data_IF_711873541864
#
_entry.id   IF_711873541864
#
_cell.length_a   1.000
_cell.length_b   1.000
_cell.length_c   1.000
_cell.angle_alpha   90.00
_cell.angle_beta   90.00
_cell.angle_gamma   90.00
#
_symmetry.space_group_name_H-M   'P 1'
#
loop_
_entity.id
_entity.type
_entity.pdbx_description
1 polymer ?
#
# COMPACT_ATOMS: atom_id res chain seq x y z
N UNK A 1 6.64 14.66 0.99
CA UNK A 1 7.54 15.30 2.43
C UNK A 1 7.44 13.95 3.33
N UNK A 2 8.69 13.80 4.43
CA UNK A 2 8.49 13.15 5.18
C UNK A 2 7.24 13.43 6.16
N UNK A 3 6.42 11.82 6.94
CA UNK A 3 5.75 12.24 8.15
C UNK A 3 6.03 11.06 8.87
N UNK A 4 4.95 10.77 9.59
CA UNK A 4 4.92 9.49 10.55
C UNK A 4 3.47 9.11 10.87
N UNK A 5 3.56 7.58 10.16
CA UNK A 5 1.90 7.07 10.83
C UNK A 5 2.30 7.34 12.13
N UNK A 6 0.80 7.76 12.89
CA UNK A 6 1.23 8.10 14.45
C UNK A 6 0.69 6.59 15.07
N UNK A 7 -0.27 5.83 14.74
CA UNK A 7 -0.19 4.35 15.12
C UNK A 7 -0.91 3.43 14.18
N UNK A 8 -0.16 2.35 14.36
CA UNK A 8 -0.33 1.08 13.31
C UNK A 8 -1.69 0.55 14.45
N UNK A 9 -2.70 -0.59 13.54
CA UNK A 9 -3.18 -1.64 14.25
C UNK A 9 -3.52 -2.72 13.70
N UNK A 10 -3.49 -3.91 13.70
CA UNK A 10 -3.62 -5.07 13.35
C UNK A 10 -5.31 -5.17 12.92
N UNK A 11 -5.42 -5.77 11.63
CA UNK A 11 -6.55 -5.56 10.92
C UNK A 11 -6.20 -6.66 9.78
N UNK A 12 -7.60 -7.46 9.86
CA UNK A 12 -7.66 -8.10 8.86
C UNK A 12 -8.73 -7.74 7.96
N UNK A 13 -8.23 -7.82 7.14
CA UNK A 13 -8.84 -7.60 5.39
C UNK A 13 -9.47 -8.56 4.85
N UNK A 14 -10.60 -8.79 4.27
CA UNK A 14 -11.15 -9.99 3.89
C UNK A 14 -10.87 -11.10 4.65
N UNK A 15 -9.83 -12.42 4.21
CA UNK A 15 -9.32 -13.59 4.32
C UNK A 15 -7.66 -13.70 4.70
N UNK A 16 -7.25 -12.34 5.19
CA UNK A 16 -5.90 -12.00 5.59
C UNK A 16 -5.28 -10.89 6.83
N UNK A 17 -4.56 -10.98 8.09
CA UNK A 17 -4.27 -9.68 8.53
C UNK A 17 -3.23 -9.07 8.20
N UNK A 18 -3.24 -7.57 8.03
CA UNK A 18 -2.24 -6.33 8.07
C UNK A 18 -2.32 -5.50 8.80
N UNK A 19 -1.23 -4.81 8.95
CA UNK A 19 -0.87 -3.77 9.47
C UNK A 19 -1.52 -2.32 8.32
N UNK A 20 -2.47 -1.48 9.53
CA UNK A 20 -2.63 -0.53 8.64
C UNK A 20 -2.69 0.54 10.08
N UNK A 21 -2.78 1.77 9.28
CA UNK A 21 -2.87 2.83 10.18
C UNK A 21 -4.15 3.02 10.85
N UNK A 22 -4.07 3.28 12.08
CA UNK A 22 -5.24 2.89 12.91
C UNK A 22 -6.68 3.86 12.95
N UNK A 23 -6.39 5.19 12.42
CA UNK A 23 -6.98 6.42 11.76
C UNK A 23 -6.61 6.94 10.44
N UNK A 24 -7.32 7.85 9.74
CA UNK A 24 -7.21 8.03 8.41
C UNK A 24 -6.03 9.01 8.11
N UNK A 25 -5.06 8.94 7.08
CA UNK A 25 -3.52 9.49 7.35
C UNK A 25 -3.59 10.17 6.22
N UNK A 26 -4.01 11.24 5.39
CA UNK A 26 -4.23 11.79 4.30
C UNK A 26 -2.73 12.19 3.67
N UNK A 27 -1.97 12.11 4.26
CA UNK A 27 -0.09 12.60 4.11
C UNK A 27 0.27 10.95 3.59
N UNK A 28 -0.52 9.99 3.86
CA UNK A 28 -0.02 8.70 2.98
C UNK A 28 -1.11 8.52 1.63
N UNK A 29 -2.23 9.17 1.79
CA UNK A 29 -3.05 8.95 0.90
C UNK A 29 -2.50 10.13 -0.28
N UNK A 30 -1.92 11.21 0.12
CA UNK A 30 -1.26 12.08 -0.91
C UNK A 30 -0.20 11.37 -1.82
N UNK A 31 0.73 10.86 -0.88
CA UNK A 31 1.90 9.99 -1.23
C UNK A 31 1.47 8.95 -2.10
N UNK A 32 0.81 8.15 -1.95
CA UNK A 32 0.13 6.92 -2.84
C UNK A 32 -0.43 7.55 -4.01
N UNK A 33 -1.22 8.93 -4.39
CA UNK A 33 -1.59 9.37 -5.40
C UNK A 33 -0.75 9.96 -6.14
N UNK A 34 0.53 10.48 -5.43
CA UNK A 34 1.48 11.32 -6.11
C UNK A 34 2.18 9.63 -6.85
N UNK A 35 2.64 8.72 -6.32
CA UNK A 35 3.37 7.97 -6.12
C UNK A 35 2.93 7.15 -8.15
N UNK A 36 1.45 6.97 -7.67
CA UNK A 36 0.95 6.48 -8.73
C UNK A 36 1.13 7.38 -9.93
N UNK A 37 0.61 8.58 -9.54
CA UNK A 37 0.51 9.75 -11.04
C UNK A 37 2.55 9.64 -11.80
N UNK A 38 2.95 9.89 -10.86
CA UNK A 38 4.48 10.01 -11.30
C UNK A 38 5.22 8.60 -11.70
N UNK A 39 5.15 7.80 -11.17
CA UNK A 39 5.80 6.40 -11.42
C UNK A 39 5.01 5.40 -12.82
N UNK A 40 3.38 5.81 -12.49
CA UNK A 40 3.16 5.32 -13.81
C UNK A 40 3.12 4.56 -15.26
N UNK A 41 4.35 6.15 -15.83
CA UNK A 41 4.53 5.67 -17.61
C UNK A 41 5.78 4.70 -16.99
N UNK A 42 6.53 3.95 -16.17
CA UNK A 42 8.10 3.46 -15.95
C UNK A 42 7.39 2.11 -15.91
N UNK A 43 6.01 1.97 -16.04
CA UNK A 43 5.44 0.27 -16.16
C UNK A 43 5.15 -0.26 -17.27
N UNK A 44 5.07 -1.85 -17.79
CA UNK A 44 4.53 -2.08 -18.98
C UNK A 44 4.05 -1.92 -19.44
N UNK A 45 2.57 -1.56 -20.59
CA UNK A 45 1.34 -1.61 -20.88
C UNK A 45 0.79 -3.21 -20.00
N UNK A 46 -0.37 -2.95 -19.72
CA UNK A 46 -1.24 -4.01 -19.56
C UNK A 46 -1.04 -4.66 -21.42
N UNK A 47 -1.23 -5.95 -21.16
CA UNK A 47 -1.80 -6.93 -21.85
C UNK A 47 -3.18 -7.04 -22.08
N UNK A 48 -4.09 -8.14 -22.90
CA UNK A 48 -5.07 -8.31 -22.34
C UNK A 48 -5.63 -9.04 -21.44
N UNK A 49 -4.93 -9.95 -21.33
CA UNK A 49 -4.71 -11.41 -20.37
C UNK A 49 -4.49 -10.71 -18.71
N UNK A 50 -3.60 -9.66 -18.92
CA UNK A 50 -3.34 -8.54 -17.72
C UNK A 50 -4.42 -8.06 -17.52
N UNK A 51 -5.42 -7.54 -18.09
CA UNK A 51 -6.66 -6.97 -17.61
C UNK A 51 -7.84 -7.93 -17.58
N UNK A 52 -7.55 -9.29 -18.54
CA UNK A 52 -9.01 -10.22 -18.35
C UNK A 52 -8.74 -10.44 -16.46
N UNK A 53 -7.76 -10.95 -16.13
CA UNK A 53 -6.78 -11.41 -14.70
C UNK A 53 -7.71 -10.60 -13.72
N UNK A 54 -8.28 -8.94 -14.10
CA UNK A 54 -8.98 -8.28 -13.04
C UNK A 54 -10.63 -8.16 -13.69
N UNK A 55 -10.32 -8.96 -14.27
CA UNK A 55 -12.42 -9.40 -14.01
C UNK A 55 -12.64 -8.04 -14.30
N UNK A 56 -12.69 -7.21 -15.02
CA UNK A 56 -12.89 -5.73 -15.27
C UNK A 56 -14.60 -5.88 -15.24
N UNK A 57 -15.55 -6.72 -15.74
CA UNK A 57 -17.01 -6.68 -15.72
C UNK A 57 -17.08 -6.11 -14.16
N UNK A 58 -16.33 -6.92 -13.26
CA UNK A 58 -17.04 -6.84 -11.64
C UNK A 58 -16.45 -5.33 -10.83
N UNK A 59 -15.70 -4.91 -11.68
CA UNK A 59 -15.32 -3.25 -11.58
C UNK A 59 -16.03 -2.45 -11.87
N UNK A 60 -16.06 -1.59 -10.52
CA UNK A 60 -17.35 -0.30 -10.95
C UNK A 60 -16.49 0.80 -12.18
N UNK A 61 -16.87 1.90 -12.70
CA UNK A 61 -16.70 2.80 -13.66
C UNK A 61 -15.37 3.27 -13.48
N UNK A 62 -15.42 3.83 -12.46
CA UNK A 62 -13.62 4.19 -11.34
C UNK A 62 -12.75 3.68 -11.79
N UNK A 63 -13.33 2.30 -11.51
CA UNK A 63 -11.94 1.07 -10.64
C UNK A 63 -11.48 0.75 -12.39
N UNK A 64 -12.32 0.78 -13.36
CA UNK A 64 -11.84 0.36 -15.02
C UNK A 64 -11.34 1.36 -15.44
N UNK A 65 -11.28 2.76 -14.93
CA UNK A 65 -11.14 3.75 -15.42
C UNK A 65 -9.32 3.67 -14.81
N UNK A 66 -9.26 3.48 -13.76
CA UNK A 66 -7.79 3.10 -12.62
C UNK A 66 -6.98 2.30 -13.42
N UNK A 67 -8.17 1.16 -13.45
CA UNK A 67 -7.12 -0.36 -14.70
C UNK A 67 -6.45 0.13 -15.49
N UNK A 68 -7.36 0.56 -16.72
CA UNK A 68 -6.24 1.16 -17.63
C UNK A 68 -5.52 2.27 -17.43
N UNK A 69 -5.39 3.14 -16.89
CA UNK A 69 -4.67 4.35 -16.53
C UNK A 69 -3.46 3.99 -15.87
N UNK A 70 -3.72 3.54 -14.60
CA UNK A 70 -2.47 2.77 -13.76
C UNK A 70 -2.26 1.44 -13.67
N UNK A 71 -2.68 0.51 -14.43
CA UNK A 71 -2.46 -0.94 -14.45
C UNK A 71 -2.95 -1.71 -13.17
N UNK A 72 -3.71 -0.78 -12.23
CA UNK A 72 -4.35 -1.45 -11.21
C UNK A 72 -5.64 -0.63 -10.81
N UNK A 73 -7.17 -1.41 -10.21
CA UNK A 73 -8.42 -0.78 -10.12
C UNK A 73 -8.38 0.45 -8.55
N UNK A 74 -7.51 0.07 -7.37
CA UNK A 74 -7.73 0.44 -6.52
C UNK A 74 -6.23 1.17 -6.03
N UNK A 75 -6.33 1.83 -6.83
CA UNK A 75 -5.24 3.32 -6.35
C UNK A 75 -6.43 4.32 -6.12
N UNK A 76 -5.85 5.17 -5.76
CA UNK A 76 -6.30 6.72 -5.14
C UNK A 76 -7.27 6.88 -4.38
N UNK A 77 -8.70 6.93 -4.54
CA UNK A 77 -9.77 6.97 -3.74
C UNK A 77 -9.96 5.52 -3.39
N UNK A 78 -9.86 4.33 -3.96
CA UNK A 78 -9.84 3.22 -3.43
C UNK A 78 -8.75 2.71 -2.83
N UNK A 79 -7.62 3.49 -3.10
CA UNK A 79 -6.28 3.21 -1.94
C UNK A 79 -6.71 3.11 -0.53
N UNK A 80 -6.15 1.93 0.12
CA UNK A 80 -5.92 1.77 1.18
C UNK A 80 -4.33 0.99 2.16
N UNK A 81 -3.67 2.07 2.41
CA UNK A 81 -2.50 1.65 2.98
C UNK A 81 -2.59 0.56 3.74
N UNK A 82 -1.99 -0.78 3.70
CA UNK A 82 -1.64 -2.16 4.16
C UNK A 82 -0.71 -2.40 4.02
N UNK A 83 0.27 -3.03 5.25
CA UNK A 83 1.48 -4.07 5.54
C UNK A 83 0.88 -5.92 5.68
N UNK A 84 0.95 -6.52 4.47
CA UNK A 84 0.08 -7.68 4.95
C UNK A 84 1.29 -8.37 5.85
N UNK A 85 0.64 -9.14 6.74
CA UNK A 85 1.14 -9.81 7.39
C UNK A 85 1.31 -11.74 7.46
N UNK A 86 0.04 -11.69 6.61
CA UNK A 86 -0.34 -13.27 6.42
C UNK A 86 -1.22 -13.52 5.35
N UNK A 87 -0.46 -14.53 4.86
CA UNK A 87 -1.56 -15.50 3.50
C UNK A 87 -2.85 -15.17 4.09
N UNK A 88 -3.49 -16.07 3.89
CA UNK A 88 -5.40 -16.89 3.87
C UNK A 88 -5.55 -17.18 5.50
N UNK A 89 -6.09 -17.26 6.09
CA UNK A 89 -6.57 -17.49 7.25
C UNK A 89 -7.78 -17.93 7.60
N UNK A 90 -8.56 -18.78 8.06
CA UNK A 90 -10.01 -19.56 8.22
C UNK A 90 -10.41 -18.69 9.19
N UNK A 91 -11.95 -18.42 9.09
CA UNK A 91 -12.58 -17.70 9.90
C UNK A 91 -12.27 -18.63 11.74
N UNK A 92 -12.36 -20.11 11.52
CA UNK A 92 -11.71 -20.48 13.17
C UNK A 92 -10.28 -20.60 13.61
N UNK A 93 -9.77 -20.37 12.67
CA UNK A 93 -8.66 -19.54 13.06
C UNK A 93 -8.17 -17.75 13.47
N UNK A 94 -8.85 -17.34 13.08
CA UNK A 94 -8.79 -15.95 13.10
C UNK A 94 -8.83 -15.41 14.29
N UNK A 95 -9.37 -15.57 15.58
CA UNK A 95 -9.31 -15.50 16.87
C UNK A 95 -7.58 -15.04 17.10
N UNK A 96 -7.27 -16.92 17.03
CA UNK A 96 -5.77 -17.84 17.77
C UNK A 96 -4.88 -16.67 16.67
N UNK A 97 -4.94 -16.36 16.15
CA UNK A 97 -3.96 -15.82 14.79
C UNK A 97 -4.01 -14.54 15.18
N UNK A 98 -5.09 -13.74 15.66
CA UNK A 98 -4.61 -11.91 16.02
C UNK A 98 -4.35 -11.94 17.50
N UNK A 99 -4.70 -12.77 18.28
CA UNK A 99 -4.16 -12.78 19.47
C UNK A 99 -2.12 -13.06 19.26
N UNK A 100 -1.86 -13.99 18.59
CA UNK A 100 -0.27 -14.07 18.33
C UNK A 100 -0.20 -12.64 17.34
N UNK A 101 -0.32 -12.52 16.36
CA UNK A 101 -0.28 -10.99 15.92
C UNK A 101 -0.34 -10.20 16.60
N UNK A 102 -0.92 -9.50 17.97
CA UNK A 102 -1.46 -8.48 18.55
C UNK A 102 0.06 -8.54 19.51
N UNK A 103 0.64 -9.89 20.24
CA UNK A 103 1.68 -10.24 21.51
C UNK A 103 2.77 -9.82 20.27
N UNK A 104 3.03 -10.16 19.47
CA UNK A 104 4.14 -9.98 17.78
C UNK A 104 4.73 -8.32 18.05
N UNK A 105 3.57 -7.85 17.47
CA UNK A 105 4.11 -6.67 17.23
C UNK A 105 3.47 -5.59 18.06
N UNK A 106 3.14 -6.04 19.30
CA UNK A 106 2.80 -4.97 20.13
C UNK A 106 3.73 -3.64 20.51
N UNK A 107 5.22 -4.29 20.41
CA UNK A 107 5.96 -2.98 20.59
C UNK A 107 5.79 -1.65 19.18
N UNK A 108 5.65 -2.72 18.04
CA UNK A 108 5.16 -2.12 16.89
C UNK A 108 4.60 -0.91 16.52
N UNK A 109 3.02 -1.54 16.80
CA UNK A 109 2.24 -0.57 17.03
C UNK A 109 1.84 0.17 18.12
N UNK A 110 2.80 0.56 19.01
CA UNK A 110 3.01 1.29 20.35
C UNK A 110 3.34 2.46 19.99
N UNK A 111 4.36 2.60 19.23
CA UNK A 111 5.32 3.68 18.51
C UNK A 111 5.01 4.25 17.05
N UNK A 112 4.89 5.82 16.76
CA UNK A 112 4.66 6.22 15.85
C UNK A 112 5.84 5.60 14.68
N UNK A 113 5.17 5.41 13.38
CA UNK A 113 6.44 4.62 12.39
C UNK A 113 6.46 5.62 11.34
N UNK A 114 8.07 6.10 11.15
CA UNK A 114 8.70 6.97 10.54
C UNK A 114 8.28 6.96 8.67
N UNK A 115 7.75 7.67 7.90
CA UNK A 115 7.79 7.08 6.18
C UNK A 115 8.45 8.39 6.01
N UNK A 116 9.81 8.24 6.03
CA UNK A 116 10.89 9.23 5.37
C UNK A 116 11.52 9.04 4.11
N UNK A 117 11.10 7.79 3.69
CA UNK A 117 12.02 7.20 2.32
C UNK A 117 10.91 6.52 1.53
N UNK A 118 11.13 6.47 0.25
CA UNK A 118 10.42 5.54 -1.24
C UNK A 118 11.39 4.96 -1.98
N UNK A 119 11.18 3.73 -2.53
CA UNK A 119 12.00 2.69 -2.66
C UNK A 119 11.27 2.33 -4.13
N UNK A 120 12.19 2.72 -5.08
CA UNK A 120 11.26 1.84 -6.64
C UNK A 120 11.97 0.89 -6.61
N UNK A 121 11.18 -0.05 -6.94
CA UNK A 121 11.57 -1.17 -7.13
C UNK A 121 11.74 -1.70 -8.78
N UNK A 122 12.42 -3.01 -9.31
CA UNK A 122 11.65 -3.09 -10.73
C UNK A 122 12.06 -4.78 -10.81
N UNK A 123 11.13 -5.33 -11.99
CA UNK A 123 11.12 -7.12 -11.75
C UNK A 123 11.52 -6.82 -13.27
N UNK A 124 12.81 -7.70 -13.60
CA UNK A 124 13.82 -7.37 -14.78
C UNK A 124 12.98 -8.31 -15.51
N UNK A 125 12.44 -9.86 -15.24
CA UNK A 125 11.45 -10.64 -15.24
C UNK A 125 10.41 -10.82 -14.78
N UNK A 126 9.40 -11.14 -15.41
CA UNK A 126 7.97 -11.30 -15.35
C UNK A 126 8.02 -12.46 -14.54
N UNK A 127 7.43 -12.58 -13.01
CA UNK A 127 7.33 -13.52 -12.41
C UNK A 127 8.73 -13.59 -11.63
N UNK A 128 10.06 -12.93 -11.66
CA UNK A 128 11.17 -12.66 -10.99
C UNK A 128 11.03 -11.93 -9.90
N UNK A 129 12.33 -12.09 -9.19
CA UNK A 129 12.44 -11.32 -8.10
C UNK A 129 12.63 -9.80 -8.09
N UNK A 130 11.68 -8.95 -7.40
CA UNK A 130 11.92 -7.83 -7.31
C UNK A 130 13.58 -7.11 -6.85
N UNK A 131 14.14 -5.98 -7.38
CA UNK A 131 15.18 -5.73 -7.30
C UNK A 131 15.22 -3.74 -6.88
N UNK A 132 15.75 -3.50 -5.75
CA UNK A 132 15.81 -1.86 -5.57
C UNK A 132 16.39 -1.19 -6.65
N UNK A 133 15.73 -0.51 -7.45
CA UNK A 133 16.34 0.13 -8.30
C UNK A 133 16.92 2.01 -7.49
N UNK A 134 16.20 2.33 -6.66
CA UNK A 134 16.64 3.30 -6.30
C UNK A 134 15.86 3.48 -4.95
N UNK A 135 16.59 4.51 -3.95
CA UNK A 135 15.87 4.87 -2.76
C UNK A 135 16.57 6.06 -2.37
N UNK A 136 15.17 6.80 -2.36
CA UNK A 136 14.87 8.09 -2.45
C UNK A 136 14.43 8.81 -0.54
N UNK A 137 15.00 9.22 -0.28
CA UNK A 137 14.56 9.99 0.99
C UNK A 137 13.49 11.12 0.77
N UNK A 138 12.55 11.12 1.76
CA UNK A 138 11.53 12.23 1.26
C UNK A 138 12.67 13.32 2.56
N UNK A 139 12.47 14.30 1.58
CA UNK A 139 12.76 15.57 2.52
C UNK A 139 11.95 15.97 3.62
N UNK A 140 12.25 16.43 4.56
CA UNK A 140 11.74 16.94 5.81
C UNK A 140 10.88 18.22 5.77
N UNK A 141 10.00 18.06 6.00
CA UNK A 141 8.64 18.76 5.82
C UNK A 141 8.99 20.27 6.70
N UNK A 142 9.26 21.32 5.59
CA UNK A 142 9.70 22.55 6.39
C UNK A 142 8.44 23.32 6.85
N UNK A 143 8.61 23.43 8.43
CA UNK A 143 7.35 23.89 8.87
C UNK A 143 7.71 25.23 8.62
N UNK A 144 6.87 25.92 7.66
CA UNK A 144 6.68 26.91 7.02
C UNK A 144 6.01 28.09 8.00
N UNK A 145 6.46 28.81 9.29
CA UNK A 145 6.17 29.64 10.25
C UNK A 145 6.02 30.56 9.35
N UNK A 146 4.12 30.88 8.62
CA UNK A 146 3.79 31.92 8.14
C UNK A 146 3.71 32.93 9.77
N UNK A 147 4.38 33.95 8.81
CA UNK A 147 5.23 35.76 10.06
C UNK A 147 3.54 36.80 9.54
#
# INVERSE_FOLDING_TARGET
AAFAIPRLAIRRIGHFFALVPADTLPAMDALAADAVDHLAPLRAPLSDADIARRNPERLTERQRAYLLRYGYPYVREEFRFHMTLTGPVANADAPRVAAALDTIFAPLIAAPVAVDSIAVFAEPERGGPFVVRALHPLAAAETRKSA
#
